data_IF_899522028419
#
_entry.id   IF_899522028419
#
_cell.length_a   1.000
_cell.length_b   1.000
_cell.length_c   1.000
_cell.angle_alpha   90.00
_cell.angle_beta   90.00
_cell.angle_gamma   90.00
#
_symmetry.space_group_name_H-M   'P 1'
#
loop_
_entity.id
_entity.type
_entity.pdbx_description
1 polymer ?
#
# COMPACT_ATOMS: atom_id res chain seq x y z
N UNK A 1 36.13 54.45 31.12
CA UNK A 1 35.86 55.46 30.10
C UNK A 1 36.78 54.99 28.99
N UNK A 2 36.00 54.33 28.32
CA UNK A 2 35.25 55.25 27.12
C UNK A 2 35.85 56.13 26.13
N UNK A 3 35.59 56.00 24.83
CA UNK A 3 34.74 54.92 24.02
C UNK A 3 35.05 55.33 22.17
N UNK A 4 34.34 54.47 21.38
CA UNK A 4 34.47 54.54 20.06
C UNK A 4 35.48 54.54 19.09
N UNK A 5 35.68 53.57 19.09
CA UNK A 5 35.27 53.17 17.27
C UNK A 5 34.72 52.02 16.88
N UNK A 6 33.69 51.92 16.73
CA UNK A 6 32.51 50.69 16.15
C UNK A 6 31.85 51.18 15.75
N UNK A 7 31.66 51.40 14.32
CA UNK A 7 30.10 51.17 13.92
C UNK A 7 30.50 51.02 12.56
N UNK A 8 30.19 50.05 11.68
CA UNK A 8 29.71 49.22 10.39
C UNK A 8 30.21 49.51 9.57
N UNK A 9 30.72 48.27 8.91
CA UNK A 9 30.60 47.67 7.07
C UNK A 9 30.12 46.42 7.30
N UNK A 10 28.67 46.25 6.94
CA UNK A 10 28.07 45.07 7.17
C UNK A 10 28.20 44.07 6.35
N UNK A 11 28.48 42.62 6.26
CA UNK A 11 28.03 41.84 5.24
C UNK A 11 27.09 41.51 4.56
N UNK A 12 26.66 40.92 2.86
CA UNK A 12 25.62 41.43 2.01
C UNK A 12 25.11 39.96 2.65
N UNK A 13 23.54 40.19 2.92
CA UNK A 13 22.68 38.92 3.28
C UNK A 13 22.38 38.37 1.76
N UNK A 14 23.23 36.63 1.94
CA UNK A 14 22.66 36.18 0.36
C UNK A 14 20.97 36.10 0.23
N UNK A 15 20.25 36.24 -0.54
CA UNK A 15 18.90 35.80 -0.49
C UNK A 15 18.65 34.34 -0.11
N UNK A 16 17.33 34.04 0.21
CA UNK A 16 17.23 32.25 0.74
C UNK A 16 16.83 31.60 -0.30
N UNK A 17 17.44 30.46 -0.42
CA UNK A 17 17.96 29.32 -0.92
C UNK A 17 17.30 28.20 -0.08
N UNK A 18 16.97 28.37 0.78
CA UNK A 18 16.11 27.53 1.76
C UNK A 18 14.36 27.28 1.07
N UNK A 19 13.79 27.89 0.25
CA UNK A 19 12.46 28.26 0.33
C UNK A 19 12.18 27.05 -1.49
N UNK A 20 13.45 27.35 -2.25
CA UNK A 20 13.61 26.24 -3.58
C UNK A 20 13.62 24.91 -2.90
N UNK A 21 14.26 24.51 -2.36
CA UNK A 21 15.11 23.19 -2.06
C UNK A 21 13.36 22.63 -1.55
N UNK A 22 12.98 23.20 -0.89
CA UNK A 22 11.25 22.94 0.11
C UNK A 22 10.39 23.06 -0.93
N UNK A 23 10.16 23.65 -2.21
CA UNK A 23 9.23 23.77 -3.30
C UNK A 23 9.58 22.21 -4.04
N UNK A 24 11.07 21.98 -4.65
CA UNK A 24 11.23 20.81 -5.66
C UNK A 24 10.66 19.56 -4.63
N UNK A 25 10.89 19.32 -3.05
CA UNK A 25 11.14 18.46 -2.43
C UNK A 25 9.48 18.04 -2.05
N UNK A 26 8.54 19.02 -2.43
CA UNK A 26 7.05 19.50 -2.19
C UNK A 26 6.41 19.22 -3.62
N UNK A 27 6.81 19.41 -4.69
CA UNK A 27 6.85 18.79 -5.92
C UNK A 27 7.11 17.26 -6.03
N UNK A 28 8.32 16.66 -5.62
CA UNK A 28 8.07 15.60 -5.71
C UNK A 28 7.28 14.63 -4.76
N UNK A 29 6.75 14.93 -3.92
CA UNK A 29 6.22 14.72 -2.62
C UNK A 29 4.97 14.58 -3.67
N UNK A 30 4.30 15.29 -4.24
CA UNK A 30 3.12 15.43 -4.86
C UNK A 30 3.01 14.72 -6.23
N UNK A 31 3.95 14.28 -6.97
CA UNK A 31 4.02 13.44 -7.95
C UNK A 31 4.46 11.95 -7.36
N UNK A 32 4.58 11.64 -6.22
CA UNK A 32 4.62 10.58 -5.51
C UNK A 32 3.06 10.28 -4.93
N UNK A 33 2.35 11.32 -4.35
CA UNK A 33 1.15 11.39 -3.93
C UNK A 33 0.46 11.19 -5.31
N UNK A 34 0.24 11.20 -6.38
CA UNK A 34 -0.74 11.59 -7.56
C UNK A 34 -0.42 9.89 -8.35
N UNK A 35 0.76 9.28 -8.20
CA UNK A 35 1.05 7.61 -7.97
C UNK A 35 0.55 6.77 -7.08
N UNK A 36 0.22 7.07 -6.03
CA UNK A 36 -0.63 6.62 -4.83
C UNK A 36 -2.17 6.88 -4.97
N UNK A 37 -2.52 7.68 -5.60
CA UNK A 37 -3.66 8.31 -6.54
C UNK A 37 -4.32 7.21 -7.26
N UNK A 38 -3.33 6.76 -8.03
CA UNK A 38 -3.65 5.76 -9.29
C UNK A 38 -3.84 3.87 -8.74
N UNK A 39 -3.61 3.82 -7.64
CA UNK A 39 -3.43 2.58 -6.66
C UNK A 39 -5.32 2.01 -6.67
N UNK A 40 -6.41 3.13 -6.30
CA UNK A 40 -7.54 3.22 -6.22
C UNK A 40 -8.30 2.40 -7.77
N UNK A 41 -7.71 1.40 -8.32
CA UNK A 41 -8.48 0.61 -9.19
C UNK A 41 -7.61 -0.33 -10.31
N UNK A 42 -7.37 -1.15 -9.52
CA UNK A 42 -7.33 -2.80 -10.43
C UNK A 42 -8.37 -3.94 -9.55
N UNK A 43 -9.31 -3.84 -10.13
CA UNK A 43 -9.95 -4.81 -10.14
C UNK A 43 -11.51 -5.13 -9.79
N UNK A 44 -11.43 -4.60 -11.24
CA UNK A 44 -12.94 -4.76 -12.69
C UNK A 44 -12.65 -6.12 -13.22
N UNK A 45 -13.17 -7.78 -13.34
CA UNK A 45 -13.51 -8.65 -14.60
C UNK A 45 -14.63 -7.76 -14.85
N UNK A 46 -14.49 -7.67 -16.36
CA UNK A 46 -15.40 -8.12 -16.78
C UNK A 46 -16.81 -8.58 -16.52
N UNK A 47 -17.53 -8.02 -17.10
CA UNK A 47 -19.33 -8.50 -17.57
C UNK A 47 -20.28 -7.11 -18.11
N UNK A 48 -20.55 -6.79 -19.20
CA UNK A 48 -20.57 -6.02 -19.50
C UNK A 48 -22.40 -6.14 -19.94
N UNK A 49 -23.56 -5.23 -19.41
CA UNK A 49 -24.81 -4.92 -20.21
C UNK A 49 -24.96 -3.66 -19.60
N UNK A 50 -25.45 -3.86 -20.90
CA UNK A 50 -26.39 -1.54 -21.26
C UNK A 50 -27.47 -2.05 -20.72
N UNK A 51 -27.73 -0.59 -19.17
CA UNK A 51 -29.18 0.01 -19.39
C UNK A 51 -29.56 1.43 -19.37
N UNK A 52 -30.91 1.43 -19.49
CA UNK A 52 -30.97 2.89 -20.08
C UNK A 52 -31.29 4.14 -18.78
N UNK A 53 -31.15 4.96 -19.04
CA UNK A 53 -31.07 6.16 -18.12
C UNK A 53 -32.85 6.48 -17.68
N UNK A 54 -32.96 6.62 -16.18
CA UNK A 54 -34.14 6.84 -15.66
C UNK A 54 -34.10 7.42 -14.50
N UNK A 55 -33.92 8.88 -14.55
CA UNK A 55 -34.16 9.90 -13.65
C UNK A 55 -34.98 9.43 -12.15
N UNK A 56 -34.78 8.73 -11.22
CA UNK A 56 -36.10 8.42 -10.55
C UNK A 56 -36.16 9.63 -9.38
N UNK A 57 -37.18 9.44 -9.24
CA UNK A 57 -38.17 10.62 -7.90
C UNK A 57 -37.58 10.38 -6.90
N UNK A 58 -37.20 11.28 -5.71
CA UNK A 58 -36.85 11.54 -4.31
C UNK A 58 -37.61 10.17 -3.70
N UNK A 59 -39.05 10.20 -3.58
CA UNK A 59 -39.45 8.61 -2.62
C UNK A 59 -38.95 7.60 -3.59
N UNK A 60 -38.67 7.24 -4.33
CA UNK A 60 -38.12 5.65 -4.40
C UNK A 60 -36.88 5.78 -4.32
N UNK A 61 -36.11 6.28 -4.42
CA UNK A 61 -34.73 6.33 -3.49
C UNK A 61 -34.85 6.29 -2.05
N UNK A 62 -35.99 6.81 -1.33
CA UNK A 62 -35.85 6.81 0.21
C UNK A 62 -36.31 5.33 0.02
N UNK A 63 -37.22 4.24 0.12
CA UNK A 63 -37.74 3.34 -0.02
C UNK A 63 -36.49 2.29 -0.74
N UNK A 64 -35.62 2.62 -1.47
CA UNK A 64 -34.27 1.88 -1.80
C UNK A 64 -33.59 2.00 -0.85
N UNK A 65 -33.12 3.14 -0.35
CA UNK A 65 -32.25 3.73 1.24
C UNK A 65 -32.50 2.61 2.49
N UNK A 66 -34.32 2.43 2.64
CA UNK A 66 -34.68 1.81 3.77
C UNK A 66 -34.97 0.22 3.74
N UNK A 67 -34.54 -0.11 2.25
CA UNK A 67 -34.50 -1.83 1.78
C UNK A 67 -32.78 -2.24 1.98
N UNK A 68 -32.19 -1.39 1.55
CA UNK A 68 -30.67 -1.16 1.87
C UNK A 68 -29.92 -1.30 2.90
N UNK A 69 -30.81 -0.67 4.24
CA UNK A 69 -30.35 -0.55 5.76
C UNK A 69 -31.37 -1.66 6.37
N UNK A 70 -31.82 -2.35 5.65
CA UNK A 70 -33.11 -3.24 6.88
C UNK A 70 -31.71 -4.72 6.14
N UNK A 71 -31.44 -4.48 4.84
CA UNK A 71 -30.52 -5.31 3.82
C UNK A 71 -29.22 -5.56 5.11
N UNK A 72 -29.01 -4.80 5.33
CA UNK A 72 -27.45 -4.37 6.22
C UNK A 72 -27.17 -4.91 7.00
N UNK A 73 -28.33 -4.06 8.43
CA UNK A 73 -29.16 -4.82 9.36
C UNK A 73 -29.06 -6.18 9.65
N UNK A 74 -29.91 -6.91 8.62
CA UNK A 74 -30.14 -8.38 8.46
C UNK A 74 -28.77 -9.15 8.48
N UNK A 75 -27.96 -8.60 7.25
CA UNK A 75 -26.36 -9.88 7.36
C UNK A 75 -25.64 -9.16 8.56
N UNK A 76 -25.89 -8.15 9.50
CA UNK A 76 -24.83 -7.86 10.42
C UNK A 76 -25.66 -8.47 11.99
N UNK A 77 -26.85 -8.28 11.97
CA UNK A 77 -27.30 -9.90 12.61
C UNK A 77 -27.27 -11.13 12.85
N UNK A 78 -26.96 -11.90 11.52
CA UNK A 78 -26.62 -13.30 11.26
C UNK A 78 -24.98 -13.13 11.56
N UNK A 79 -23.82 -11.75 11.11
CA UNK A 79 -22.64 -12.18 11.74
C UNK A 79 -22.53 -12.55 13.35
N UNK A 80 -23.31 -11.26 13.78
CA UNK A 80 -23.49 -11.29 15.43
C UNK A 80 -23.83 -13.04 16.02
N UNK A 81 -25.22 -13.53 15.81
CA UNK A 81 -25.40 -14.25 15.81
C UNK A 81 -24.73 -15.80 15.83
N UNK A 82 -24.02 -15.24 14.41
CA UNK A 82 -23.03 -16.69 14.02
C UNK A 82 -21.32 -16.70 14.69
N UNK A 83 -21.05 -15.24 15.37
CA UNK A 83 -19.86 -15.14 15.81
C UNK A 83 -19.24 -16.41 16.84
N UNK A 84 -20.16 -17.02 17.64
CA UNK A 84 -19.50 -18.07 18.26
C UNK A 84 -19.63 -19.54 18.20
N UNK A 85 -20.50 -19.72 16.96
CA UNK A 85 -20.71 -21.30 16.50
C UNK A 85 -19.99 -21.59 15.42
N UNK A 86 -19.84 -22.63 15.65
CA UNK A 86 -18.74 -23.72 14.62
C UNK A 86 -19.67 -24.63 13.83
N UNK A 87 -21.25 -24.29 14.14
CA UNK A 87 -21.84 -25.57 13.41
C UNK A 87 -21.83 -24.67 11.59
N UNK A 88 -21.87 -26.04 10.91
CA UNK A 88 -22.18 -25.95 9.47
C UNK A 88 -22.94 -24.37 8.98
N UNK A 89 -23.95 -25.06 9.16
CA UNK A 89 -25.77 -24.00 9.00
C UNK A 89 -25.20 -22.79 9.33
N UNK A 90 -24.41 -22.31 10.33
CA UNK A 90 -24.37 -20.78 11.25
C UNK A 90 -22.80 -20.82 10.11
N UNK A 91 -21.87 -21.07 10.07
CA UNK A 91 -20.76 -21.22 9.18
C UNK A 91 -21.16 -20.45 7.74
N UNK A 92 -22.19 -21.22 7.02
CA UNK A 92 -22.61 -21.27 5.47
C UNK A 92 -23.12 -19.84 6.05
N UNK A 93 -23.69 -19.26 7.06
CA UNK A 93 -25.06 -18.34 6.82
C UNK A 93 -24.11 -17.14 7.14
N UNK A 94 -22.77 -17.11 7.91
CA UNK A 94 -21.70 -16.57 8.09
C UNK A 94 -21.36 -16.32 6.72
N UNK A 95 -20.48 -17.00 6.08
CA UNK A 95 -20.19 -17.05 4.55
C UNK A 95 -20.74 -16.41 3.86
N UNK A 96 -22.25 -16.31 3.67
CA UNK A 96 -22.91 -15.30 3.08
C UNK A 96 -23.33 -14.10 3.02
N UNK A 97 -23.06 -13.99 4.36
CA UNK A 97 -23.11 -12.22 5.39
C UNK A 97 -21.94 -11.75 4.88
N UNK A 98 -20.84 -12.45 5.13
CA UNK A 98 -19.88 -11.17 4.58
C UNK A 98 -19.28 -11.05 3.36
N UNK A 99 -19.85 -11.87 2.33
CA UNK A 99 -20.22 -11.93 1.08
C UNK A 99 -21.06 -10.85 0.59
N UNK A 100 -22.14 -10.94 1.19
CA UNK A 100 -23.15 -9.68 0.84
C UNK A 100 -22.78 -8.69 1.20
N UNK A 101 -22.38 -8.37 2.09
CA UNK A 101 -22.04 -7.04 2.66
C UNK A 101 -20.68 -6.18 2.07
N UNK A 102 -19.89 -7.59 1.52
CA UNK A 102 -18.47 -7.13 0.53
C UNK A 102 -19.43 -6.50 -1.10
N UNK A 103 -19.99 -7.39 -1.12
CA UNK A 103 -21.14 -6.76 -2.46
C UNK A 103 -21.73 -4.87 -2.09
N UNK A 104 -22.50 -5.10 -1.30
CA UNK A 104 -22.89 -3.89 -0.99
C UNK A 104 -21.70 -2.39 -0.85
N UNK A 105 -21.21 -2.94 -0.02
CA UNK A 105 -19.72 -1.89 -0.19
C UNK A 105 -18.68 -1.78 -0.76
N UNK A 106 -19.12 -2.59 -2.11
CA UNK A 106 -18.51 -1.73 -3.55
C UNK A 106 -19.16 -0.72 -4.06
N UNK A 107 -20.37 -0.25 -3.39
CA UNK A 107 -20.91 0.88 -3.37
C UNK A 107 -20.70 1.81 -2.20
N UNK A 108 -19.70 3.16 -2.68
CA UNK A 108 -19.72 3.83 -1.99
C UNK A 108 -20.40 4.69 -1.14
N UNK A 109 -21.93 4.80 -1.62
CA UNK A 109 -22.27 4.73 -1.07
C UNK A 109 -23.08 4.45 0.05
N UNK A 110 -23.00 3.30 -0.03
CA UNK A 110 -24.01 2.05 1.15
C UNK A 110 -22.64 1.59 2.23
N UNK A 111 -21.38 2.17 1.99
CA UNK A 111 -20.35 1.95 2.96
C UNK A 111 -20.19 2.82 4.34
N UNK A 112 -21.14 4.07 4.34
CA UNK A 112 -21.26 4.68 5.56
C UNK A 112 -22.83 4.11 6.45
N UNK A 113 -23.51 3.14 5.57
CA UNK A 113 -24.64 2.59 6.06
C UNK A 113 -24.27 1.24 6.58
N UNK A 114 -23.07 0.52 5.99
CA UNK A 114 -22.89 -0.40 6.56
C UNK A 114 -21.91 -0.26 7.68
N UNK A 115 -20.94 1.22 8.23
CA UNK A 115 -20.45 1.17 9.16
C UNK A 115 -21.51 1.20 10.32
N UNK A 116 -22.30 2.51 10.10
CA UNK A 116 -23.19 2.57 11.03
C UNK A 116 -24.23 1.67 11.44
N UNK A 117 -24.10 0.40 10.77
CA UNK A 117 -25.42 -1.07 11.25
C UNK A 117 -24.62 -1.64 11.97
N UNK A 118 -23.48 -1.26 12.55
CA UNK A 118 -22.24 -1.87 13.42
C UNK A 118 -22.17 -3.33 12.63
N UNK A 119 -21.55 -3.32 11.35
CA UNK A 119 -20.69 -4.14 10.98
C UNK A 119 -19.30 -4.70 10.76
N UNK A 120 -18.86 -3.05 11.53
CA UNK A 120 -17.12 -3.39 11.72
C UNK A 120 -16.93 -4.26 12.93
N UNK A 121 -17.69 -4.36 14.14
CA UNK A 121 -17.14 -5.40 15.38
C UNK A 121 -18.21 -6.72 14.89
N UNK A 122 -18.74 -6.86 14.59
CA UNK A 122 -19.15 -8.12 13.86
C UNK A 122 -18.44 -8.82 12.84
N UNK A 123 -17.37 -8.30 12.07
CA UNK A 123 -16.82 -8.41 11.18
C UNK A 123 -15.21 -8.71 11.43
N UNK A 124 -15.15 -8.01 12.56
CA UNK A 124 -13.67 -8.48 13.36
C UNK A 124 -13.52 -9.61 14.30
N UNK A 125 -14.58 -9.62 14.95
CA UNK A 125 -15.25 -10.77 15.55
C UNK A 125 -14.82 -12.46 14.44
N UNK A 126 -15.21 -12.49 13.31
CA UNK A 126 -15.10 -13.47 12.41
C UNK A 126 -13.64 -13.36 11.50
N UNK A 127 -12.86 -12.63 12.02
CA UNK A 127 -11.57 -13.17 11.62
C UNK A 127 -10.40 -13.69 12.76
N UNK A 128 -10.90 -14.02 14.53
CA UNK A 128 -10.82 -14.36 15.40
C UNK A 128 -11.32 -15.75 15.40
N UNK A 129 -10.52 -16.66 16.15
CA UNK A 129 -11.26 -18.02 16.62
C UNK A 129 -12.19 -17.66 17.43
N UNK A 130 -13.65 -17.97 17.32
CA UNK A 130 -14.73 -18.68 18.11
C UNK A 130 -14.04 -19.34 19.51
N UNK A 131 -14.24 -18.54 20.75
CA UNK A 131 -13.88 -18.59 21.77
C UNK A 131 -14.29 -20.03 22.74
N UNK A 132 -14.89 -20.81 22.22
CA UNK A 132 -15.36 -21.81 22.37
C UNK A 132 -14.24 -22.87 23.20
N UNK A 133 -14.25 -23.15 24.60
CA UNK A 133 -13.60 -23.84 25.13
C UNK A 133 -13.99 -25.30 24.44
N UNK A 134 -12.27 -25.89 24.40
CA UNK A 134 -12.35 -27.03 23.58
C UNK A 134 -13.32 -27.91 24.44
N UNK A 135 -14.50 -28.63 23.49
CA UNK A 135 -14.91 -29.63 23.61
C UNK A 135 -14.60 -30.76 22.73
N UNK A 136 -14.27 -31.71 22.96
CA UNK A 136 -13.23 -33.27 22.12
C UNK A 136 -12.73 -32.74 20.98
N UNK A 137 -11.62 -33.70 20.86
CA UNK A 137 -10.77 -33.67 20.04
C UNK A 137 -11.20 -34.09 18.42
N UNK A 138 -12.62 -34.73 18.52
CA UNK A 138 -13.23 -34.92 17.12
C UNK A 138 -13.89 -33.69 16.07
N UNK A 139 -13.81 -32.39 17.54
CA UNK A 139 -14.84 -31.25 16.93
C UNK A 139 -13.01 -30.54 16.11
N UNK A 140 -11.83 -30.27 16.29
CA UNK A 140 -10.80 -29.82 16.37
C UNK A 140 -10.59 -30.12 14.75
N UNK A 141 -11.51 -31.78 13.99
CA UNK A 141 -11.22 -31.54 12.68
C UNK A 141 -11.90 -31.17 11.52
N UNK A 142 -13.24 -30.31 11.76
CA UNK A 142 -13.72 -30.19 10.91
C UNK A 142 -14.23 -28.86 11.49
N UNK A 143 -13.55 -27.52 11.08
CA UNK A 143 -13.80 -26.36 10.93
C UNK A 143 -14.32 -25.72 9.35
N UNK A 144 -15.93 -25.87 9.54
CA UNK A 144 -16.57 -25.76 8.09
C UNK A 144 -16.71 -24.18 7.70
N UNK A 145 -15.72 -23.89 6.54
CA UNK A 145 -16.05 -22.15 5.79
C UNK A 145 -14.97 -21.29 6.75
N UNK A 146 -13.98 -22.05 7.85
CA UNK A 146 -13.06 -21.17 8.28
C UNK A 146 -12.04 -20.14 7.36
N UNK A 147 -11.75 -20.30 6.88
CA UNK A 147 -11.02 -19.52 5.59
C UNK A 147 -11.78 -18.61 4.72
N UNK A 148 -12.98 -19.10 4.32
CA UNK A 148 -14.05 -18.39 3.64
C UNK A 148 -14.90 -17.12 4.38
N UNK A 149 -14.61 -17.30 5.19
CA UNK A 149 -15.23 -16.34 6.51
C UNK A 149 -14.28 -15.58 6.76
N UNK A 150 -13.33 -15.57 7.00
CA UNK A 150 -12.11 -14.91 7.58
C UNK A 150 -11.94 -13.40 6.38
N UNK A 151 -11.53 -14.45 5.31
CA UNK A 151 -11.22 -14.09 3.62
C UNK A 151 -12.35 -13.11 3.60
N UNK A 152 -14.06 -13.29 3.49
CA UNK A 152 -15.09 -12.34 3.69
C UNK A 152 -14.77 -11.18 4.43
N UNK A 153 -14.15 -11.74 5.68
CA UNK A 153 -14.65 -10.70 7.07
C UNK A 153 -13.12 -9.36 6.46
N UNK A 154 -12.22 -10.21 5.96
CA UNK A 154 -10.79 -8.90 6.11
C UNK A 154 -11.14 -8.12 4.62
N UNK A 155 -11.85 -8.68 3.81
CA UNK A 155 -12.02 -8.29 2.32
C UNK A 155 -13.44 -7.03 2.45
N UNK A 156 -14.04 -7.63 3.14
CA UNK A 156 -15.19 -6.37 3.65
C UNK A 156 -14.58 -5.05 4.51
N UNK A 157 -14.42 -5.82 5.45
CA UNK A 157 -13.25 -4.42 6.48
C UNK A 157 -12.14 -3.50 5.35
N UNK A 158 -11.48 -4.35 4.24
CA UNK A 158 -10.68 -3.66 3.62
C UNK A 158 -11.24 -2.55 2.78
N UNK A 159 -12.21 -2.91 1.99
CA UNK A 159 -13.35 -2.10 1.46
C UNK A 159 -13.71 -0.82 2.07
N UNK A 160 -14.42 -0.89 3.53
CA UNK A 160 -14.88 -0.01 4.08
C UNK A 160 -13.72 0.83 4.96
N UNK A 161 -12.75 0.42 4.88
CA UNK A 161 -11.06 1.17 4.91
C UNK A 161 -11.06 2.05 3.65
N UNK A 162 -11.67 1.82 2.78
CA UNK A 162 -10.78 2.91 1.33
C UNK A 162 -11.60 4.41 2.00
N UNK A 163 -12.63 4.39 3.07
CA UNK A 163 -13.00 5.57 3.01
C UNK A 163 -11.91 6.16 4.35
N UNK A 164 -11.46 6.95 4.15
CA UNK A 164 -10.15 7.69 5.62
C UNK A 164 -10.98 7.86 6.77
N UNK A 165 -12.26 8.18 6.63
CA UNK A 165 -13.37 8.36 7.97
C UNK A 165 -13.43 7.13 9.05
N UNK A 166 -12.93 5.85 8.24
CA UNK A 166 -13.49 4.63 8.93
C UNK A 166 -12.12 4.44 9.15
N UNK A 167 -11.29 4.49 8.66
CA UNK A 167 -10.02 3.42 8.92
C UNK A 167 -9.61 3.20 10.63
N UNK A 168 -9.51 4.55 11.31
CA UNK A 168 -9.48 4.72 12.77
C UNK A 168 -10.21 4.02 13.44
N UNK A 169 -11.99 4.70 13.04
CA UNK A 169 -12.88 3.16 13.66
C UNK A 169 -12.75 1.89 13.64
N UNK A 170 -12.25 1.51 12.26
CA UNK A 170 -12.06 -0.03 12.48
C UNK A 170 -10.66 -0.60 13.64
N UNK A 171 -9.71 0.19 13.30
CA UNK A 171 -8.71 0.13 14.20
C UNK A 171 -8.84 -0.12 15.37
N UNK A 172 -9.61 0.53 15.98
CA UNK A 172 -10.02 0.62 17.32
C UNK A 172 -10.83 -0.04 17.63
N UNK A 173 -12.09 -0.94 16.79
CA UNK A 173 -12.57 -1.83 16.61
C UNK A 173 -11.64 -3.20 17.07
N UNK A 174 -10.40 -2.89 17.11
CA UNK A 174 -9.64 -4.27 17.20
C UNK A 174 -9.43 -4.83 16.08
N UNK A 175 -9.68 -5.04 14.48
CA UNK A 175 -9.00 -5.12 13.52
C UNK A 175 -7.59 -5.68 13.07
N UNK A 176 -6.96 -4.57 13.82
CA UNK A 176 -5.42 -5.28 13.08
C UNK A 176 -4.62 -6.20 14.15
N UNK A 177 -5.20 -7.01 15.37
CA UNK A 177 -3.93 -8.18 16.02
C UNK A 177 -5.04 -9.29 14.91
N UNK A 178 -6.43 -9.50 14.57
CA UNK A 178 -6.19 -10.70 14.20
C UNK A 178 -5.82 -10.26 12.45
N UNK A 179 -5.65 -9.38 11.97
CA UNK A 179 -5.85 -8.98 10.76
C UNK A 179 -3.51 -9.72 10.39
N UNK A 180 -3.18 -9.24 11.63
CA UNK A 180 -1.54 -9.54 11.69
C UNK A 180 -1.61 -10.85 12.00
N UNK A 181 -2.43 -11.54 12.41
CA UNK A 181 -2.31 -13.34 12.77
C UNK A 181 -2.51 -13.36 11.34
N UNK A 182 -3.77 -13.28 10.71
CA UNK A 182 -4.08 -14.05 9.15
C UNK A 182 -2.53 -14.25 8.29
N UNK A 183 -1.71 -12.97 8.43
CA UNK A 183 -0.47 -13.49 7.32
C UNK A 183 0.66 -13.85 8.17
N UNK A 184 0.73 -14.41 9.00
CA UNK A 184 1.25 -15.52 9.94
C UNK A 184 0.96 -16.48 9.18
N UNK A 185 -0.10 -17.19 8.67
CA UNK A 185 -0.79 -18.24 8.46
C UNK A 185 0.20 -18.96 7.51
N UNK A 186 1.83 -19.52 7.39
CA UNK A 186 2.08 -20.12 6.48
C UNK A 186 3.07 -21.58 6.94
N UNK A 187 3.25 -22.21 6.06
CA UNK A 187 3.54 -24.01 5.97
C UNK A 187 3.00 -24.79 6.48
N UNK A 188 1.99 -25.20 7.31
CA UNK A 188 0.81 -26.35 7.31
C UNK A 188 0.12 -26.75 7.14
N UNK A 189 -0.77 -26.68 5.97
CA UNK A 189 -2.16 -27.23 5.58
C UNK A 189 -2.83 -27.79 4.34
N UNK A 190 -3.45 -28.24 3.86
CA UNK A 190 -3.78 -29.35 3.02
C UNK A 190 -4.24 -28.30 1.56
N UNK A 191 -4.84 -26.93 1.81
CA UNK A 191 -5.35 -26.22 0.95
C UNK A 191 -4.70 -24.87 1.03
N UNK A 192 -3.83 -24.67 0.29
CA UNK A 192 -2.64 -23.82 0.52
C UNK A 192 -3.46 -22.93 -0.84
N UNK A 193 -3.82 -23.04 -1.65
CA UNK A 193 -5.32 -21.78 -2.42
C UNK A 193 -5.85 -21.07 -1.59
N UNK A 194 -6.53 -21.52 -0.67
CA UNK A 194 -7.64 -21.02 0.38
C UNK A 194 -6.54 -20.34 0.84
N UNK A 195 -5.68 -20.64 1.89
CA UNK A 195 -4.59 -19.24 2.71
C UNK A 195 -4.54 -18.30 2.29
N UNK A 196 -3.67 -18.37 1.01
CA UNK A 196 -3.20 -17.37 0.11
C UNK A 196 -4.47 -16.43 -0.39
N UNK A 197 -5.45 -16.62 -0.47
CA UNK A 197 -6.46 -15.88 -0.64
C UNK A 197 -6.94 -14.88 0.84
N UNK A 198 -6.96 -15.52 1.95
CA UNK A 198 -7.27 -14.91 3.10
C UNK A 198 -5.57 -13.99 3.60
N UNK A 199 -4.55 -14.94 3.48
CA UNK A 199 -3.25 -13.53 3.57
C UNK A 199 -3.66 -12.20 2.70
N UNK A 200 -3.84 -12.79 1.18
CA UNK A 200 -3.56 -11.35 0.34
C UNK A 200 -4.72 -10.47 0.51
N UNK A 201 -5.92 -11.13 1.15
CA UNK A 201 -7.16 -9.92 1.81
C UNK A 201 -6.73 -9.20 3.22
N UNK A 202 -6.41 -10.14 3.78
CA UNK A 202 -5.80 -9.32 5.59
C UNK A 202 -4.31 -8.13 4.61
N UNK A 203 -3.46 -8.40 3.69
CA UNK A 203 -2.50 -7.52 3.43
C UNK A 203 -3.17 -6.38 2.33
N UNK A 204 -4.34 -6.31 1.64
CA UNK A 204 -5.33 -5.66 1.04
C UNK A 204 -5.74 -4.61 2.31
N UNK A 205 -6.00 -5.34 2.97
CA UNK A 205 -6.97 -4.33 4.14
C UNK A 205 -5.91 -3.41 5.23
N UNK A 206 -4.72 -4.15 5.53
CA UNK A 206 -3.72 -3.00 6.16
C UNK A 206 -3.40 -2.18 5.21
N UNK A 207 -3.33 -2.42 3.48
CA UNK A 207 -3.06 -1.41 2.98
C UNK A 207 -4.06 -0.57 2.92
N UNK A 208 -5.61 -0.47 2.63
CA UNK A 208 -5.85 0.39 2.80
C UNK A 208 -6.11 1.15 4.02
N UNK A 209 -6.67 0.31 5.53
CA UNK A 209 -6.32 0.78 6.63
C UNK A 209 -5.46 2.30 6.86
N UNK A 210 -3.89 1.85 6.69
CA UNK A 210 -2.83 2.27 5.96
C UNK A 210 -2.70 3.42 5.49
N UNK A 211 -3.69 3.54 4.36
CA UNK A 211 -3.05 4.19 3.03
C UNK A 211 -3.70 5.86 4.10
N UNK A 212 -2.62 7.15 3.61
CA UNK A 212 -3.14 8.22 4.28
C UNK A 212 -2.91 8.40 5.81
N UNK A 213 -2.31 7.42 6.51
CA UNK A 213 -2.62 7.29 7.81
C UNK A 213 -1.36 6.94 8.70
N UNK A 214 -0.72 7.96 8.91
CA UNK A 214 0.87 7.67 9.56
C UNK A 214 0.11 7.23 10.98
N UNK A 215 -0.27 6.93 11.64
CA UNK A 215 -1.07 6.07 13.23
C UNK A 215 -1.12 5.00 13.06
N UNK A 216 -2.12 4.62 11.77
CA UNK A 216 -2.38 3.25 11.57
C UNK A 216 -1.20 2.45 10.73
N UNK A 217 -0.53 3.24 9.87
CA UNK A 217 1.09 3.08 9.90
C UNK A 217 2.16 2.70 10.88
N UNK A 218 1.75 3.32 12.41
CA UNK A 218 2.21 3.08 13.05
C UNK A 218 2.27 1.40 14.50
N UNK A 219 0.92 2.23 14.02
CA UNK A 219 -0.03 0.81 14.98
C UNK A 219 -0.02 -0.62 14.49
N UNK A 220 0.38 -0.67 12.67
CA UNK A 220 0.34 -2.18 12.11
C UNK A 220 1.96 -2.24 12.43
N UNK A 221 3.14 -1.60 12.47
CA UNK A 221 4.31 -1.74 12.77
C UNK A 221 4.91 -2.48 14.80
N UNK A 222 3.48 -1.67 15.39
CA UNK A 222 3.58 -1.63 16.66
C UNK A 222 2.93 -3.18 17.10
N UNK A 223 2.44 -3.81 16.40
CA UNK A 223 1.46 -5.19 16.33
C UNK A 223 1.86 -6.29 15.68
N UNK A 224 3.37 -6.02 14.84
CA UNK A 224 4.37 -6.65 14.55
C UNK A 224 4.20 -7.30 12.80
N UNK A 225 3.43 -6.53 12.49
CA UNK A 225 3.18 -6.64 10.57
C UNK A 225 3.72 -6.76 10.03
N UNK A 226 5.20 -5.78 10.09
CA UNK A 226 6.12 -5.77 9.26
C UNK A 226 6.80 -7.37 8.89
N UNK A 227 7.27 -8.06 10.06
CA UNK A 227 8.05 -8.70 9.35
C UNK A 227 7.42 -10.34 8.88
N UNK A 228 5.81 -10.46 9.10
CA UNK A 228 5.51 -11.31 7.85
C UNK A 228 4.74 -11.12 7.28
N UNK A 229 4.66 -9.75 6.88
CA UNK A 229 4.97 -9.02 5.12
C UNK A 229 5.77 -8.86 4.64
N UNK A 230 7.32 -8.81 5.13
CA UNK A 230 8.53 -9.08 4.55
C UNK A 230 8.76 -10.74 3.81
N UNK A 231 8.01 -11.40 4.81
CA UNK A 231 8.61 -13.01 4.15
C UNK A 231 7.43 -13.33 3.09
N UNK A 232 6.47 -12.57 3.27
CA UNK A 232 5.26 -12.85 2.09
C UNK A 232 5.93 -12.21 1.08
N UNK A 233 7.28 -11.55 0.45
CA UNK A 233 7.24 -11.26 -0.60
C UNK A 233 8.08 -12.37 -1.25
N UNK A 234 8.42 -13.74 -0.42
CA UNK A 234 9.20 -15.04 -1.01
C UNK A 234 7.65 -15.76 -1.30
N UNK A 235 6.89 -15.62 -1.58
CA UNK A 235 5.65 -16.25 -1.92
C UNK A 235 5.83 -16.57 -3.13
N UNK A 236 5.50 -17.95 -3.41
CA UNK A 236 5.25 -18.44 -4.44
C UNK A 236 4.19 -17.94 -5.73
N UNK A 237 2.89 -17.61 -4.63
CA UNK A 237 1.50 -17.06 -5.25
C UNK A 237 1.38 -15.81 -5.26
N UNK A 238 1.98 -14.77 -6.36
CA UNK A 238 2.38 -13.64 -7.55
C UNK A 238 1.22 -12.83 -6.93
N UNK A 239 -0.05 -13.00 -6.79
CA UNK A 239 -0.85 -12.44 -5.59
C UNK A 239 -0.86 -11.50 -4.03
N UNK A 240 -0.28 -12.80 -3.98
CA UNK A 240 0.17 -12.82 -2.19
C UNK A 240 1.23 -11.97 -2.20
N UNK A 241 2.17 -12.06 -2.83
CA UNK A 241 3.57 -11.40 -3.12
C UNK A 241 2.85 -9.90 -3.17
N UNK A 242 2.24 -9.63 -4.39
CA UNK A 242 2.23 -8.48 -4.71
C UNK A 242 1.33 -7.60 -3.46
N UNK A 243 0.48 -8.46 -3.07
CA UNK A 243 -0.47 -7.96 -1.81
C UNK A 243 0.36 -7.13 -0.57
N UNK A 244 1.82 -8.10 -0.38
CA UNK A 244 2.56 -7.81 0.77
C UNK A 244 3.53 -6.96 0.09
N UNK A 245 3.96 -6.61 -1.07
CA UNK A 245 4.62 -5.34 -1.31
C UNK A 245 3.83 -3.65 -1.24
N UNK A 246 2.78 -4.35 -1.82
CA UNK A 246 1.28 -2.91 -1.85
C UNK A 246 1.36 -2.81 -0.12
N UNK A 247 1.45 -3.15 0.67
CA UNK A 247 1.26 -2.92 2.01
C UNK A 247 2.49 -2.64 2.55
N UNK A 248 3.76 -3.04 2.13
CA UNK A 248 4.89 -2.41 2.75
C UNK A 248 4.97 -1.55 1.80
N UNK A 249 5.04 -0.56 0.76
CA UNK A 249 5.24 0.68 -0.16
C UNK A 249 4.39 1.29 1.02
N UNK A 250 3.03 0.98 1.46
CA UNK A 250 1.98 1.85 1.92
C UNK A 250 2.65 2.33 3.54
N UNK A 251 2.81 0.90 4.02
CA UNK A 251 3.75 1.34 5.58
C UNK A 251 5.01 1.87 5.51
N UNK A 252 5.85 2.21 4.41
CA UNK A 252 7.06 2.95 4.18
C UNK A 252 6.61 4.34 4.11
N UNK A 253 5.73 4.80 3.17
CA UNK A 253 5.34 6.29 2.90
C UNK A 253 5.47 7.02 3.80
N UNK A 254 6.70 7.96 4.17
CA UNK A 254 6.40 9.13 4.72
C UNK A 254 6.62 8.77 6.33
N UNK A 255 7.36 7.52 6.61
CA UNK A 255 7.46 6.56 8.04
C UNK A 255 9.02 6.01 8.18
N UNK A 256 9.86 6.81 8.81
CA UNK A 256 11.34 6.12 9.09
C UNK A 256 11.34 5.31 9.65
N UNK A 257 10.87 4.99 10.89
CA UNK A 257 10.65 4.02 11.84
C UNK A 257 10.32 2.35 11.00
N UNK A 258 8.89 2.62 10.24
CA UNK A 258 8.64 1.84 9.62
C UNK A 258 9.87 1.30 7.98
N UNK A 259 10.38 2.12 7.69
CA UNK A 259 11.22 1.71 6.42
C UNK A 259 12.33 1.15 7.37
N UNK A 260 12.86 1.66 8.17
CA UNK A 260 14.33 0.94 8.97
C UNK A 260 13.99 -0.55 9.34
N UNK A 261 12.57 -0.67 9.96
CA UNK A 261 12.36 -2.29 10.41
C UNK A 261 12.19 -2.70 9.02
N UNK A 262 11.74 -2.44 7.77
CA UNK A 262 11.77 -3.06 6.36
C UNK A 262 13.08 -3.78 6.36
N UNK A 263 13.77 -2.88 6.53
CA UNK A 263 15.39 -3.07 6.11
C UNK A 263 16.07 -4.26 7.00
N UNK A 264 15.29 -3.63 8.02
CA UNK A 264 16.08 -4.50 9.11
C UNK A 264 15.84 -6.44 9.46
N UNK A 265 14.28 -6.39 8.81
CA UNK A 265 13.63 -7.55 8.05
C UNK A 265 14.31 -8.11 7.10
N UNK A 266 15.25 -7.31 6.27
CA UNK A 266 15.93 -8.47 5.32
C UNK A 266 15.60 -8.04 4.35
N UNK A 267 14.09 -7.19 3.85
CA UNK A 267 13.73 -6.79 2.45
C UNK A 267 14.40 -6.91 1.09
N UNK A 268 15.71 -6.26 1.26
CA UNK A 268 16.31 -5.57 -0.03
C UNK A 268 16.19 -6.49 -1.05
N UNK A 269 17.31 -7.50 -0.83
CA UNK A 269 17.37 -8.74 -1.66
C UNK A 269 16.20 -9.28 -2.47
N UNK A 270 14.75 -10.08 -1.90
CA UNK A 270 14.05 -9.97 -2.54
C UNK A 270 12.97 -8.35 -3.06
N UNK A 271 13.40 -7.50 -2.59
CA UNK A 271 12.98 -6.45 -3.07
C UNK A 271 13.45 -6.38 -4.85
N UNK A 272 14.82 -6.83 -4.66
CA UNK A 272 15.72 -6.19 -5.67
C UNK A 272 15.33 -7.60 -6.91
N UNK A 273 15.19 -8.73 -6.46
CA UNK A 273 14.95 -9.98 -7.10
C UNK A 273 13.15 -9.57 -7.68
N UNK A 274 12.63 -9.11 -7.18
CA UNK A 274 10.96 -8.29 -7.78
C UNK A 274 11.31 -7.35 -8.53
N UNK A 275 12.00 -6.87 -9.08
CA UNK A 275 12.12 -5.37 -9.85
C UNK A 275 12.86 -6.34 -10.80
N UNK A 276 13.16 -7.66 -11.54
CA UNK A 276 13.21 -8.15 -12.58
C UNK A 276 12.30 -9.33 -13.21
N UNK A 277 11.08 -9.14 -12.69
CA UNK A 277 9.72 -9.96 -12.38
C UNK A 277 9.58 -9.39 -14.06
N UNK A 278 9.12 -10.79 -14.70
CA UNK A 278 8.31 -10.30 -16.17
C UNK A 278 6.76 -10.10 -15.76
N UNK A 279 6.20 -10.08 -14.45
CA UNK A 279 5.27 -9.90 -13.87
C UNK A 279 5.22 -8.06 -13.84
N UNK A 280 4.38 -7.22 -14.41
CA UNK A 280 4.82 -5.76 -14.51
C UNK A 280 4.28 -5.32 -13.29
N UNK A 281 2.90 -5.64 -13.07
CA UNK A 281 2.40 -5.32 -11.54
C UNK A 281 3.43 -5.70 -10.21
N UNK A 282 4.21 -6.40 -10.29
CA UNK A 282 4.84 -7.16 -9.23
C UNK A 282 6.28 -6.23 -9.33
N UNK A 283 7.07 -5.95 -10.28
CA UNK A 283 8.04 -5.14 -10.40
C UNK A 283 7.90 -3.60 -10.22
N UNK A 284 6.54 -3.64 -10.38
CA UNK A 284 5.89 -1.72 -10.15
C UNK A 284 5.88 -2.21 -8.69
N UNK A 285 5.20 -2.59 -8.24
CA UNK A 285 5.29 -2.53 -6.49
C UNK A 285 7.27 -2.65 -5.86
N UNK A 286 8.00 -3.32 -5.58
CA UNK A 286 8.93 -3.24 -6.03
C UNK A 286 9.80 -1.98 -6.17
N UNK A 287 9.74 -1.58 -7.12
CA UNK A 287 10.11 -0.37 -7.34
C UNK A 287 9.69 1.08 -6.65
N UNK A 288 7.81 1.33 -6.16
CA UNK A 288 7.21 1.80 -5.26
C UNK A 288 7.92 1.59 -3.81
N UNK A 289 8.63 -0.01 -3.44
CA UNK A 289 8.87 -0.21 -1.80
C UNK A 289 9.77 1.02 -2.08
N UNK A 290 10.91 0.15 -2.59
CA UNK A 290 12.17 0.98 -2.61
C UNK A 290 12.34 2.43 -3.13
N UNK A 291 11.47 3.14 -3.67
CA UNK A 291 11.52 4.46 -3.37
C UNK A 291 11.25 4.79 -2.14
N UNK A 292 10.04 4.35 -1.99
CA UNK A 292 9.79 4.90 -0.27
C UNK A 292 10.68 4.88 0.79
N UNK A 293 11.31 3.26 0.65
CA UNK A 293 12.26 3.39 1.51
C UNK A 293 13.75 4.12 1.36
N UNK A 294 14.14 4.79 0.29
CA UNK A 294 15.50 5.32 0.16
C UNK A 294 14.77 7.21 0.10
N UNK A 295 13.67 7.36 0.03
CA UNK A 295 13.01 9.10 0.31
C UNK A 295 13.25 9.46 1.14
N UNK A 296 14.19 10.42 1.45
CA UNK A 296 14.75 11.09 2.71
C UNK A 296 15.11 10.38 3.79
N UNK A 297 16.03 8.91 3.23
CA UNK A 297 16.22 8.16 4.03
C UNK A 297 17.92 7.70 3.56
N UNK A 298 18.71 9.02 3.59
CA UNK A 298 20.54 8.77 2.96
C UNK A 298 20.57 7.51 3.47
N UNK A 299 20.67 6.78 4.77
CA UNK A 299 21.58 5.37 5.32
C UNK A 299 21.02 4.44 4.62
N UNK A 300 19.42 4.39 4.50
CA UNK A 300 18.62 3.19 3.73
C UNK A 300 19.47 3.33 2.04
N UNK A 301 19.06 4.68 1.71
CA UNK A 301 19.15 4.52 -0.16
C UNK A 301 21.46 4.36 -0.34
N UNK A 302 22.19 4.49 0.97
CA UNK A 302 23.23 3.53 0.36
C UNK A 302 22.98 1.75 0.67
N UNK A 303 22.11 0.93 1.26
CA UNK A 303 22.07 0.01 1.63
C UNK A 303 21.57 -0.79 0.75
N UNK A 304 20.37 -0.03 -0.19
CA UNK A 304 19.91 -0.31 -1.68
C UNK A 304 20.95 -0.46 -2.71
N UNK A 305 22.12 0.76 -2.55
CA UNK A 305 23.07 1.01 -3.45
C UNK A 305 23.70 -0.15 -3.49
N UNK A 306 24.66 -0.63 -1.89
CA UNK A 306 25.21 -1.39 -2.10
C UNK A 306 24.23 -3.40 -2.15
N UNK A 307 23.34 -3.27 -2.01
CA UNK A 307 22.45 -4.45 -2.39
C UNK A 307 22.27 -4.74 -3.75
N UNK A 308 22.89 -3.75 -4.60
CA UNK A 308 22.85 -3.93 -5.89
C UNK A 308 21.76 -3.62 -7.38
N UNK A 309 20.37 -2.27 -6.53
CA UNK A 309 19.27 -1.96 -6.85
C UNK A 309 19.38 -1.60 -8.10
N UNK A 310 20.55 -0.82 -8.38
CA UNK A 310 20.96 0.14 -9.31
C UNK A 310 20.79 -0.50 -10.98
N UNK A 311 21.28 -1.45 -11.25
CA UNK A 311 21.50 -1.97 -12.22
C UNK A 311 19.59 -2.73 -12.81
N UNK A 312 18.84 -3.32 -12.16
CA UNK A 312 17.90 -3.93 -12.17
C UNK A 312 16.34 -2.01 -12.17
N UNK A 313 16.82 -1.16 -11.57
CA UNK A 313 15.94 0.08 -11.45
C UNK A 313 16.16 1.05 -12.97
N UNK A 314 17.68 0.71 -13.86
CA UNK A 314 17.53 1.19 -14.89
C UNK A 314 17.07 -0.23 -15.97
N UNK A 315 16.63 -1.34 -15.42
CA UNK A 315 16.26 -2.18 -16.70
C UNK A 315 14.69 -1.64 -17.05
N UNK A 316 13.91 -1.21 -15.67
CA UNK A 316 12.60 -0.85 -15.64
C UNK A 316 12.29 0.79 -16.43
N UNK A 317 13.45 1.30 -16.76
CA UNK A 317 12.91 2.29 -17.78
C UNK A 317 13.30 2.14 -19.43
N UNK A 318 13.15 0.82 -19.65
CA UNK A 318 12.67 0.20 -20.51
C UNK A 318 11.27 -0.70 -20.55
N UNK A 319 10.80 -0.79 -19.62
CA UNK A 319 9.45 -1.93 -19.02
C UNK A 319 8.18 -1.13 -19.95
N UNK A 320 7.77 -1.86 -20.58
CA UNK A 320 6.44 -2.19 -20.93
C UNK A 320 5.13 -1.48 -20.10
N UNK A 321 5.88 -1.65 -18.86
CA UNK A 321 4.54 -0.44 -17.96
C UNK A 321 5.33 0.58 -17.84
N UNK A 322 4.62 1.86 -17.76
CA UNK A 322 4.81 3.17 -18.22
C UNK A 322 4.59 3.49 -16.47
N UNK A 323 4.03 3.15 -15.54
CA UNK A 323 3.98 3.11 -14.28
C UNK A 323 5.50 3.04 -13.91
N UNK A 324 5.87 2.00 -14.15
CA UNK A 324 7.21 0.87 -13.43
C UNK A 324 8.39 2.05 -14.00
N UNK A 325 8.29 2.87 -15.23
CA UNK A 325 9.29 3.54 -15.87
C UNK A 325 9.35 5.23 -15.07
N UNK A 326 8.45 5.18 -14.48
CA UNK A 326 7.80 6.58 -14.15
C UNK A 326 8.65 6.33 -12.46
N UNK A 327 8.10 5.39 -11.50
CA UNK A 327 8.85 5.45 -10.61
C UNK A 327 10.41 4.81 -10.61
N UNK A 328 10.66 4.18 -11.87
CA UNK A 328 12.02 3.98 -11.88
C UNK A 328 12.97 4.95 -12.32
N UNK A 329 12.52 5.48 -12.84
CA UNK A 329 13.28 7.32 -13.38
C UNK A 329 13.04 8.38 -12.18
N UNK A 330 11.91 8.17 -11.23
CA UNK A 330 12.11 9.40 -9.93
C UNK A 330 13.38 8.48 -8.57
N UNK A 331 13.48 7.16 -8.48
CA UNK A 331 14.18 6.62 -7.97
C UNK A 331 15.77 6.74 -8.68
N UNK A 332 15.62 6.87 -9.66
CA UNK A 332 17.11 7.49 -10.53
C UNK A 332 17.76 8.61 -10.04
N UNK A 333 16.67 9.83 -9.72
CA UNK A 333 16.68 10.72 -9.70
C UNK A 333 17.25 10.81 -8.39
N UNK A 334 16.25 10.45 -7.28
CA UNK A 334 16.67 10.04 -5.79
C UNK A 334 18.01 9.27 -5.65
N UNK A 335 18.58 8.64 -6.41
CA UNK A 335 20.27 8.23 -6.18
C UNK A 335 20.87 8.90 -6.59
N UNK A 336 20.47 9.94 -7.82
CA UNK A 336 21.77 11.09 -8.21
C UNK A 336 22.03 12.19 -7.18
N UNK A 337 20.99 12.06 -5.79
CA UNK A 337 21.12 12.77 -4.49
C UNK A 337 22.12 12.18 -3.64
N UNK A 338 22.72 11.16 -3.76
CA UNK A 338 23.09 10.39 -2.98
C UNK A 338 24.63 10.80 -2.59
N UNK A 339 25.76 11.03 -3.94
CA UNK A 339 26.92 11.37 -4.26
C UNK A 339 27.21 11.65 -5.38
N UNK A 340 28.39 12.21 -5.68
CA UNK A 340 28.81 12.48 -6.98
C UNK A 340 29.08 10.94 -7.80
N UNK A 341 29.96 10.06 -7.46
CA UNK A 341 30.28 8.94 -7.77
C UNK A 341 28.91 8.28 -8.51
N UNK A 342 27.59 8.13 -7.55
CA UNK A 342 26.48 7.58 -7.66
C UNK A 342 26.42 8.05 -9.16
N UNK A 343 26.09 9.22 -9.33
CA UNK A 343 25.68 9.87 -10.65
C UNK A 343 26.81 9.27 -11.83
N UNK A 344 28.28 8.82 -11.72
CA UNK A 344 28.68 8.82 -13.03
C UNK A 344 28.66 6.86 -12.75
N UNK A 345 28.23 6.36 -11.92
CA UNK A 345 27.68 4.81 -12.43
C UNK A 345 26.44 4.53 -13.37
N UNK A 346 25.47 5.49 -12.50
CA UNK A 346 24.09 5.76 -13.28
C UNK A 346 24.56 6.12 -14.97
N UNK A 347 24.93 7.01 -15.20
CA UNK A 347 25.47 7.28 -16.52
C UNK A 347 26.51 6.52 -17.12
N UNK A 348 27.76 5.62 -16.44
CA UNK A 348 28.59 4.85 -17.40
C UNK A 348 26.63 3.46 -17.14
N UNK A 349 26.54 2.97 -16.61
CA UNK A 349 25.27 1.63 -16.61
C UNK A 349 24.37 1.88 -17.86
N UNK A 350 24.46 3.28 -18.47
CA UNK A 350 23.60 3.62 -19.62
C UNK A 350 21.73 3.93 -19.35
N UNK A 351 21.86 4.32 -18.02
CA UNK A 351 20.86 5.42 -17.83
C UNK A 351 20.17 6.25 -18.77
N UNK A 352 21.13 7.12 -19.24
CA UNK A 352 20.82 8.27 -19.89
C UNK A 352 19.73 8.46 -20.89
N UNK A 353 20.19 6.94 -22.34
CA UNK A 353 19.61 7.00 -23.54
C UNK A 353 18.35 6.58 -23.53
N UNK A 354 18.00 5.61 -22.26
CA UNK A 354 16.44 5.42 -21.65
C UNK A 354 15.63 6.50 -21.30
N UNK A 355 16.15 7.36 -20.35
CA UNK A 355 16.21 8.63 -20.18
C UNK A 355 15.36 9.64 -21.80
N UNK A 356 16.34 9.63 -22.27
CA UNK A 356 15.98 11.03 -23.41
C UNK A 356 14.67 10.36 -24.47
N UNK A 357 14.83 8.92 -24.75
CA UNK A 357 14.05 8.27 -24.91
C UNK A 357 12.46 8.40 -24.32
N UNK A 358 12.44 8.97 -23.17
CA UNK A 358 11.10 8.79 -22.29
C UNK A 358 10.80 10.32 -22.50
N UNK A 359 11.51 10.78 -22.56
CA UNK A 359 11.18 12.83 -23.26
C UNK A 359 10.45 12.73 -24.37
N UNK A 360 10.66 11.99 -25.18
CA UNK A 360 9.77 12.15 -26.47
C UNK A 360 8.11 11.17 -26.43
N UNK A 361 8.05 10.86 -25.61
CA UNK A 361 6.36 10.41 -24.76
C UNK A 361 5.74 10.96 -25.04
N UNK A 362 4.13 10.83 -25.45
CA UNK A 362 3.53 11.34 -25.11
C UNK A 362 2.44 11.79 -23.83
N UNK A 363 3.05 10.87 -22.98
CA UNK A 363 3.01 10.88 -21.51
C UNK A 363 3.22 12.05 -20.65
N UNK A 364 2.43 12.87 -20.25
CA UNK A 364 3.01 14.21 -19.72
C UNK A 364 4.04 13.55 -18.21
N UNK A 365 3.44 12.92 -17.34
CA UNK A 365 4.25 12.41 -16.02
C UNK A 365 5.41 11.99 -16.40
N UNK A 366 6.03 10.55 -17.87
CA UNK A 366 6.40 10.36 -18.01
C UNK A 366 8.07 11.39 -18.18
N UNK A 367 7.18 12.45 -19.50
CA UNK A 367 8.18 12.77 -19.68
C UNK A 367 9.04 14.05 -18.00
N UNK A 368 8.15 14.81 -17.11
CA UNK A 368 8.45 14.79 -16.11
C UNK A 368 9.85 14.27 -14.99
N UNK A 369 9.19 13.08 -14.78
CA UNK A 369 9.82 12.13 -14.47
C UNK A 369 11.58 12.09 -14.63
N UNK A 370 11.07 11.43 -16.12
CA UNK A 370 12.52 11.53 -17.11
C UNK A 370 13.68 12.72 -16.84
N UNK A 371 12.69 14.06 -16.95
CA UNK A 371 13.61 15.08 -16.76
C UNK A 371 14.06 16.03 -15.97
N UNK A 372 13.19 15.18 -14.51
CA UNK A 372 14.17 15.24 -13.07
C UNK A 372 14.95 14.30 -12.71
N UNK A 373 14.83 12.95 -13.58
CA UNK A 373 16.10 12.28 -13.13
C UNK A 373 17.40 13.17 -14.35
N UNK A 374 16.94 13.32 -15.40
CA UNK A 374 18.37 14.27 -16.00
C UNK A 374 18.76 15.17 -15.67
N UNK A 375 18.08 16.55 -15.07
CA UNK A 375 18.72 17.15 -14.24
C UNK A 375 19.24 16.95 -12.66
N UNK A 376 18.68 15.91 -11.94
CA UNK A 376 19.72 15.45 -11.06
C UNK A 376 20.96 14.87 -11.64
N UNK A 377 20.77 14.09 -12.77
CA UNK A 377 22.65 13.53 -12.85
C UNK A 377 23.70 15.17 -13.48
N UNK A 378 22.68 15.76 -14.55
CA UNK A 378 23.11 17.34 -14.96
C UNK A 378 23.50 18.06 -13.49
N UNK A 379 23.20 17.96 -12.32
CA UNK A 379 23.69 18.83 -11.39
C UNK A 379 24.91 18.50 -10.69
N UNK A 380 26.22 18.28 -11.68
CA UNK A 380 27.14 18.41 -11.34
C UNK A 380 27.61 19.79 -11.16
N UNK A 381 28.56 19.56 -9.95
CA UNK A 381 28.68 21.59 -9.64
C UNK A 381 30.01 21.77 -10.30
N UNK A 382 29.77 22.74 -11.41
CA UNK A 382 30.35 23.55 -11.88
C UNK A 382 31.43 23.68 -11.64
N UNK A 383 32.21 23.27 -10.77
CA UNK A 383 33.12 23.60 -9.55
C UNK A 383 34.28 22.83 -10.15
N UNK A 384 34.73 22.48 -11.07
CA UNK A 384 35.80 21.47 -11.92
C UNK A 384 36.29 22.23 -13.15
N UNK A 385 36.10 23.44 -13.42
CA UNK A 385 36.41 23.81 -15.30
C UNK A 385 36.16 25.52 -14.98
N UNK A 386 36.38 26.36 -13.75
CA UNK A 386 37.27 27.77 -14.08
C UNK A 386 38.43 27.54 -12.64
#
# INVERSE_FOLDING_TARGET
MEAEQQKQQRPRQRPRRKGQKRKLEDEASAATAAAASSLGSAGADDDNEEEDGSAGTPEICRHSHAALAREVRAQVDVLIRCASSWRHADRAAAKRATHVLAELAKNEEVVNMIVEGGAVAALVCHLEEPAVAAQTQEEQQLRPFELEVEKGAAFTLGLLAVKPEHQQFIVDAGALPPLVKLLKRQRSTTNSRMVNSVIKRAADAITNLAHENSNIKTRVRMEGGIPPLVELLESQDLKVQRAAAGALRTLAFKNDENKTQIVQCNALPTLILMLRSEDAAIHYEAVGVIGNLVHSSPNIKKEVLNAGALQPVIGLLSSCCTESQREAALLLGQFASADSDCKVHIVQRGAVRPLIEMLQSADVQLREMSAFALGRLAQVYFLFLI
#
